data_IF_809778744412
#
_entry.id   IF_809778744412
#
_cell.length_a   1.000
_cell.length_b   1.000
_cell.length_c   1.000
_cell.angle_alpha   90.00
_cell.angle_beta   90.00
_cell.angle_gamma   90.00
#
_symmetry.space_group_name_H-M   'P 1'
#
loop_
_entity.id
_entity.type
_entity.pdbx_description
1 polymer ?
#
# COMPACT_ATOMS: atom_id res chain seq x y z
N UNK A 1 68.30 25.57 -31.39
CA UNK A 1 67.74 25.23 -30.10
C UNK A 1 66.34 25.18 -30.11
N UNK A 2 65.68 25.53 -30.76
CA UNK A 2 64.45 26.28 -30.94
C UNK A 2 63.25 25.67 -31.27
N UNK A 3 62.91 23.99 -31.59
CA UNK A 3 62.17 23.47 -31.92
C UNK A 3 61.31 22.89 -30.68
N UNK A 4 62.47 22.58 -29.59
CA UNK A 4 61.70 21.77 -28.18
C UNK A 4 60.96 23.03 -27.37
N UNK A 5 60.86 24.13 -27.27
CA UNK A 5 60.37 25.45 -26.66
C UNK A 5 58.90 25.72 -27.21
N UNK A 6 59.05 25.49 -28.81
CA UNK A 6 57.75 25.67 -29.52
C UNK A 6 56.50 24.07 -28.96
N UNK A 7 57.78 23.00 -29.21
CA UNK A 7 56.53 21.86 -28.81
C UNK A 7 56.18 21.81 -27.19
N UNK A 8 56.78 22.61 -26.42
CA UNK A 8 56.38 22.55 -24.91
C UNK A 8 55.10 23.20 -25.23
N UNK A 9 55.60 24.76 -25.72
CA UNK A 9 54.42 25.99 -26.00
C UNK A 9 53.75 25.26 -25.96
N UNK A 10 53.02 24.50 -27.37
CA UNK A 10 52.11 23.95 -27.94
C UNK A 10 51.26 23.28 -27.08
N UNK A 11 52.16 22.29 -26.59
CA UNK A 11 51.22 21.05 -25.44
C UNK A 11 50.87 21.64 -24.37
N UNK A 12 51.73 22.60 -23.45
CA UNK A 12 50.77 23.85 -22.34
C UNK A 12 49.46 24.85 -22.95
N UNK A 13 49.69 25.00 -24.48
CA UNK A 13 48.19 25.79 -24.74
C UNK A 13 47.15 24.37 -25.32
N UNK A 14 47.17 23.67 -25.63
CA UNK A 14 46.70 22.29 -25.66
C UNK A 14 46.20 21.47 -24.78
N UNK A 15 46.71 21.65 -23.16
CA UNK A 15 46.54 21.14 -21.77
C UNK A 15 45.81 22.27 -21.54
N UNK A 16 45.30 23.41 -21.74
CA UNK A 16 45.19 24.56 -21.05
C UNK A 16 43.76 24.73 -21.99
N UNK A 17 43.26 24.28 -23.03
CA UNK A 17 42.34 23.96 -23.85
C UNK A 17 41.41 22.81 -23.42
N UNK A 18 41.42 22.25 -23.11
CA UNK A 18 40.77 21.26 -21.31
C UNK A 18 40.80 21.41 -19.96
N UNK A 19 40.57 22.09 -19.72
CA UNK A 19 39.82 22.74 -18.70
C UNK A 19 38.38 22.38 -18.72
N UNK A 20 38.42 20.70 -18.72
CA UNK A 20 37.27 20.18 -18.69
C UNK A 20 36.35 20.39 -17.22
N UNK A 21 35.05 20.57 -17.56
CA UNK A 21 34.52 20.98 -16.18
C UNK A 21 34.41 19.66 -15.67
N UNK A 22 35.76 19.37 -14.77
CA UNK A 22 35.87 17.90 -14.17
C UNK A 22 35.47 18.45 -12.76
N UNK A 23 34.28 18.00 -12.49
CA UNK A 23 33.16 17.57 -11.16
C UNK A 23 31.47 17.88 -11.64
N UNK A 24 31.12 18.66 -13.00
CA UNK A 24 30.14 18.82 -13.03
C UNK A 24 29.27 17.51 -13.91
N UNK A 25 27.70 17.27 -13.43
CA UNK A 25 27.05 16.18 -13.83
C UNK A 25 26.10 16.13 -14.91
N UNK A 26 26.04 15.52 -16.14
CA UNK A 26 24.95 16.51 -17.34
C UNK A 26 23.78 15.32 -16.18
N UNK A 27 23.07 16.40 -16.83
CA UNK A 27 21.56 16.28 -16.62
C UNK A 27 20.98 16.88 -15.24
N UNK A 28 21.53 17.66 -14.22
CA UNK A 28 21.43 18.52 -13.16
C UNK A 28 21.96 19.79 -13.35
N UNK A 29 21.15 21.00 -12.51
CA UNK A 29 21.20 22.23 -12.95
C UNK A 29 21.26 22.74 -14.88
N UNK A 30 22.34 23.68 -15.32
CA UNK A 30 22.78 23.69 -16.75
C UNK A 30 23.99 22.62 -17.38
N UNK A 31 23.79 21.21 -16.38
CA UNK A 31 24.57 20.35 -16.98
C UNK A 31 26.54 20.46 -17.08
N UNK A 32 27.07 20.04 -18.13
CA UNK A 32 28.45 20.20 -18.28
C UNK A 32 28.85 21.71 -18.52
N UNK A 33 28.09 22.97 -18.32
CA UNK A 33 28.15 24.16 -18.37
C UNK A 33 27.87 25.02 -16.93
N UNK A 34 28.58 25.93 -16.60
CA UNK A 34 27.82 26.64 -15.39
C UNK A 34 26.70 27.25 -15.55
N UNK A 35 25.87 27.49 -15.07
CA UNK A 35 24.97 28.57 -15.16
C UNK A 35 25.24 30.47 -14.66
N UNK A 36 26.45 30.26 -14.25
CA UNK A 36 26.83 31.75 -14.35
C UNK A 36 27.44 32.35 -15.60
N UNK A 37 27.67 31.32 -16.39
CA UNK A 37 28.40 31.55 -17.88
C UNK A 37 27.08 31.92 -18.52
N UNK A 38 26.32 31.15 -18.89
CA UNK A 38 25.30 30.97 -19.44
C UNK A 38 24.30 32.60 -19.58
N UNK A 39 24.30 32.90 -18.35
CA UNK A 39 23.32 34.35 -17.67
C UNK A 39 24.39 34.99 -17.83
N UNK A 40 25.76 35.31 -17.57
CA UNK A 40 26.24 36.50 -17.38
C UNK A 40 27.57 36.93 -18.59
N UNK A 41 28.09 35.50 -19.29
CA UNK A 41 29.44 35.87 -19.93
C UNK A 41 29.16 36.58 -21.20
N UNK A 42 28.12 36.39 -21.81
CA UNK A 42 27.52 37.43 -23.24
C UNK A 42 26.81 38.78 -22.88
N UNK A 43 26.61 39.20 -21.82
CA UNK A 43 26.56 40.55 -21.55
C UNK A 43 27.86 41.82 -20.86
N UNK A 44 28.31 41.32 -20.28
CA UNK A 44 29.55 42.07 -19.34
C UNK A 44 30.29 42.44 -20.44
N UNK A 45 31.07 41.92 -21.67
CA UNK A 45 32.06 42.18 -22.45
C UNK A 45 31.95 41.27 -23.61
N UNK A 46 32.04 42.22 -25.15
CA UNK A 46 32.36 43.26 -25.16
C UNK A 46 33.81 44.08 -24.94
N UNK A 47 34.83 43.39 -24.85
CA UNK A 47 36.14 43.25 -24.40
C UNK A 47 36.18 43.46 -23.06
N UNK A 48 36.61 42.45 -22.45
CA UNK A 48 37.55 42.43 -20.98
C UNK A 48 37.90 41.22 -21.27
N UNK A 49 39.01 41.05 -21.68
CA UNK A 49 40.19 39.11 -21.42
C UNK A 49 39.97 39.40 -19.38
N UNK A 50 40.03 38.34 -19.40
CA UNK A 50 40.93 37.66 -18.09
C UNK A 50 41.50 39.17 -17.19
N UNK A 51 40.55 38.89 -16.26
CA UNK A 51 41.52 39.20 -14.34
C UNK A 51 40.93 38.52 -13.79
N UNK A 52 40.77 37.37 -13.25
CA UNK A 52 40.78 36.98 -11.83
C UNK A 52 39.90 37.20 -10.92
N UNK A 53 38.82 37.88 -11.14
CA UNK A 53 37.66 37.97 -10.27
C UNK A 53 36.91 36.62 -10.62
N UNK A 54 36.85 36.38 -8.93
CA UNK A 54 35.59 34.95 -8.84
C UNK A 54 33.89 35.14 -9.43
N UNK A 55 33.78 34.92 -10.43
CA UNK A 55 32.43 35.55 -11.46
C UNK A 55 31.28 35.66 -10.27
N UNK A 56 31.32 34.56 -9.40
CA UNK A 56 29.89 34.73 -8.26
C UNK A 56 30.76 35.95 -7.86
N UNK A 57 31.20 36.77 -7.34
CA UNK A 57 31.44 38.33 -6.59
C UNK A 57 30.62 39.21 -7.62
N UNK A 58 31.26 38.96 -8.99
CA UNK A 58 30.60 39.73 -10.10
C UNK A 58 28.88 39.52 -10.10
N UNK A 59 28.47 38.48 -10.10
CA UNK A 59 27.07 38.32 -10.32
C UNK A 59 26.28 38.52 -8.74
N UNK A 60 27.08 39.15 -7.72
CA UNK A 60 26.41 39.17 -6.40
C UNK A 60 26.26 40.87 -6.69
N UNK A 61 26.55 41.27 -7.22
CA UNK A 61 26.72 42.82 -7.57
C UNK A 61 25.66 43.14 -8.83
N UNK A 62 25.46 42.13 -8.85
CA UNK A 62 24.11 42.56 -10.68
C UNK A 62 23.18 41.40 -10.36
N UNK A 63 22.97 41.03 -9.21
CA UNK A 63 21.24 40.54 -8.86
C UNK A 63 20.22 40.97 -9.63
N UNK A 64 20.49 42.43 -9.45
CA UNK A 64 19.06 42.97 -9.63
C UNK A 64 19.11 43.47 -11.32
N UNK A 65 19.81 42.95 -11.91
CA UNK A 65 20.07 42.70 -13.51
C UNK A 65 19.47 41.59 -14.18
N UNK A 66 19.66 40.09 -13.23
CA UNK A 66 19.54 39.32 -13.45
C UNK A 66 18.18 38.89 -14.34
N UNK A 67 17.41 39.85 -14.31
CA UNK A 67 15.71 39.35 -14.82
C UNK A 67 15.75 40.47 -16.11
N UNK A 68 16.50 41.20 -16.16
CA UNK A 68 16.82 42.05 -17.79
C UNK A 68 17.75 41.23 -18.43
N UNK A 69 18.67 40.70 -18.00
CA UNK A 69 19.50 40.29 -19.03
C UNK A 69 18.90 38.59 -19.44
N UNK A 70 18.25 38.56 -18.47
CA UNK A 70 17.35 36.41 -18.94
C UNK A 70 16.36 37.34 -19.96
N UNK A 71 15.86 38.28 -19.97
CA UNK A 71 14.60 38.80 -20.87
C UNK A 71 15.13 39.04 -21.94
N UNK A 72 16.32 39.71 -22.35
CA UNK A 72 17.11 40.02 -23.19
C UNK A 72 17.40 38.72 -24.24
N UNK A 73 18.07 37.60 -23.07
CA UNK A 73 18.66 36.31 -24.22
C UNK A 73 17.56 35.82 -24.77
N UNK A 74 16.35 35.72 -23.66
CA UNK A 74 15.25 34.91 -24.19
C UNK A 74 14.28 35.47 -25.52
N UNK A 75 14.41 36.55 -25.34
CA UNK A 75 14.01 37.55 -26.83
C UNK A 75 15.36 37.01 -27.76
N UNK A 76 16.25 36.77 -27.80
CA UNK A 76 17.45 36.73 -28.68
C UNK A 76 17.32 35.04 -29.29
N UNK A 77 17.37 34.24 -28.28
CA UNK A 77 17.08 32.75 -28.46
C UNK A 77 16.02 32.01 -28.46
N UNK A 78 14.51 32.98 -28.77
CA UNK A 78 13.69 32.68 -29.11
C UNK A 78 13.08 31.67 -30.08
N UNK A 79 12.63 30.64 -30.03
CA UNK A 79 12.39 29.51 -31.49
C UNK A 79 11.79 30.33 -32.66
N UNK A 80 10.60 31.24 -32.16
CA UNK A 80 9.55 32.06 -33.35
C UNK A 80 10.91 33.11 -33.72
N UNK A 81 11.66 33.82 -33.47
CA UNK A 81 12.57 35.11 -34.14
C UNK A 81 13.45 33.68 -35.25
N UNK A 82 13.69 32.72 -35.14
CA UNK A 82 14.72 31.90 -35.94
C UNK A 82 13.76 31.10 -37.38
N UNK A 83 13.99 31.80 -38.33
CA UNK A 83 13.15 31.23 -39.25
C UNK A 83 14.19 29.86 -39.83
N UNK A 84 15.01 29.64 -40.06
CA UNK A 84 16.35 28.30 -40.55
C UNK A 84 15.80 27.40 -39.37
N UNK A 85 15.15 25.92 -40.04
CA UNK A 85 15.24 24.71 -39.40
C UNK A 85 16.40 24.33 -38.45
N UNK A 86 17.78 24.55 -39.44
CA UNK A 86 18.97 24.26 -38.57
C UNK A 86 19.45 24.83 -37.46
N UNK A 87 19.31 25.98 -37.44
CA UNK A 87 19.46 27.25 -36.28
C UNK A 87 18.14 27.22 -35.33
N UNK A 88 16.94 26.74 -35.56
CA UNK A 88 16.24 26.52 -34.83
C UNK A 88 16.27 25.27 -33.88
N UNK A 89 16.76 24.49 -33.72
CA UNK A 89 17.06 23.29 -33.28
C UNK A 89 18.30 23.97 -32.07
N UNK A 90 19.15 24.42 -32.54
CA UNK A 90 20.21 25.15 -31.42
C UNK A 90 19.54 26.31 -30.93
N UNK A 91 18.39 27.19 -31.18
CA UNK A 91 18.01 28.24 -30.38
C UNK A 91 17.33 27.38 -29.69
N UNK A 92 16.62 26.42 -29.90
CA UNK A 92 15.51 25.87 -28.57
C UNK A 92 16.66 25.41 -27.09
N UNK A 93 17.51 24.85 -27.60
CA UNK A 93 18.95 24.04 -26.61
C UNK A 93 19.22 25.54 -26.13
N UNK A 94 19.69 26.91 -26.09
CA UNK A 94 20.11 27.79 -25.80
C UNK A 94 18.94 28.37 -25.41
N UNK A 95 18.04 28.17 -25.36
CA UNK A 95 16.51 29.10 -24.84
C UNK A 95 16.62 27.98 -23.49
N UNK A 96 16.42 26.96 -23.64
CA UNK A 96 16.28 25.59 -22.54
C UNK A 96 17.47 26.23 -21.37
N UNK A 97 18.81 26.35 -21.33
CA UNK A 97 19.90 26.20 -20.87
C UNK A 97 19.47 27.87 -20.09
N UNK A 98 19.42 29.02 -20.85
CA UNK A 98 19.27 30.29 -20.58
C UNK A 98 18.33 30.05 -19.57
N UNK A 99 16.76 29.58 -19.92
CA UNK A 99 15.75 29.16 -18.92
C UNK A 99 15.51 28.76 -17.42
N UNK A 100 16.82 26.84 -17.67
CA UNK A 100 17.33 26.82 -16.59
C UNK A 100 18.17 27.65 -15.33
N UNK A 101 19.36 28.26 -16.69
CA UNK A 101 19.88 29.13 -15.68
C UNK A 101 19.52 30.16 -14.72
N UNK A 102 18.53 30.73 -15.07
CA UNK A 102 17.61 31.93 -14.31
C UNK A 102 16.86 30.88 -13.49
N UNK A 103 16.16 30.16 -14.13
CA UNK A 103 15.44 29.52 -12.63
C UNK A 103 16.23 29.18 -11.49
N UNK A 104 17.53 28.80 -11.56
CA UNK A 104 18.79 27.95 -10.61
C UNK A 104 19.14 29.59 -10.10
N UNK A 105 19.16 30.93 -10.54
CA UNK A 105 20.01 31.44 -9.81
C UNK A 105 19.24 32.51 -9.35
N UNK A 106 17.79 32.92 -9.58
CA UNK A 106 16.94 33.62 -9.22
C UNK A 106 16.29 33.08 -7.74
N UNK A 107 16.35 32.07 -7.28
CA UNK A 107 16.26 31.84 -6.00
C UNK A 107 17.56 31.72 -4.94
N UNK A 108 17.03 32.38 -4.06
CA UNK A 108 17.97 32.47 -2.92
C UNK A 108 18.73 30.57 -2.92
N UNK A 109 17.84 30.01 -2.22
CA UNK A 109 17.86 28.69 -1.98
C UNK A 109 18.28 27.93 -3.46
N UNK A 110 17.98 27.64 -4.63
CA UNK A 110 18.63 27.21 -5.30
C UNK A 110 19.42 27.57 -5.56
N UNK A 111 19.98 28.84 -5.52
CA UNK A 111 21.22 29.47 -6.07
C UNK A 111 21.96 29.01 -4.75
N UNK A 112 21.84 28.83 -3.74
CA UNK A 112 22.98 28.39 -2.66
C UNK A 112 23.20 26.89 -2.48
N UNK A 113 22.22 26.27 -2.92
CA UNK A 113 22.59 24.78 -3.30
C UNK A 113 23.47 24.56 -4.52
N UNK A 114 23.01 25.34 -5.17
CA UNK A 114 24.01 25.60 -6.74
C UNK A 114 25.62 25.56 -6.37
N UNK A 115 25.46 27.14 -5.46
CA UNK A 115 27.06 27.26 -5.09
C UNK A 115 27.85 26.58 -4.31
N UNK A 116 26.89 26.17 -3.24
CA UNK A 116 26.93 24.54 -2.23
C UNK A 116 27.66 23.15 -3.39
N UNK A 117 27.18 23.12 -4.57
CA UNK A 117 27.24 21.79 -5.48
C UNK A 117 28.66 22.45 -6.45
N UNK A 118 29.16 23.59 -6.66
CA UNK A 118 29.97 24.10 -7.31
C UNK A 118 31.38 24.12 -6.50
N UNK A 119 31.38 24.43 -5.33
CA UNK A 119 32.20 24.48 -4.27
C UNK A 119 32.87 22.60 -3.22
N UNK A 120 31.59 21.90 -3.32
CA UNK A 120 31.98 20.56 -2.94
C UNK A 120 31.49 19.89 -4.19
N UNK A 121 32.18 19.29 -5.25
CA UNK A 121 31.79 18.13 -5.95
C UNK A 121 31.80 16.48 -5.99
N UNK A 122 32.39 16.40 -4.61
CA UNK A 122 32.42 15.60 -4.11
C UNK A 122 31.46 15.20 -3.70
N UNK A 123 30.31 15.61 -3.16
CA UNK A 123 29.36 15.68 -2.25
C UNK A 123 28.34 15.28 -3.80
N UNK A 124 28.12 14.15 -4.16
CA UNK A 124 27.57 14.03 -5.46
C UNK A 124 26.03 13.41 -4.87
N UNK A 125 25.99 12.48 -3.58
CA UNK A 125 24.77 11.92 -3.49
C UNK A 125 23.84 13.19 -2.82
N UNK A 126 24.66 13.69 -2.02
CA UNK A 126 24.01 15.52 -1.24
C UNK A 126 23.60 16.53 -2.37
N UNK A 127 24.21 16.36 -3.55
CA UNK A 127 24.27 17.95 -4.32
C UNK A 127 22.82 16.97 -5.07
N UNK A 128 22.78 16.09 -5.66
CA UNK A 128 21.51 15.77 -6.43
C UNK A 128 20.66 15.49 -5.41
N UNK A 129 20.50 15.27 -4.32
CA UNK A 129 19.20 15.04 -2.78
C UNK A 129 18.56 16.29 -3.34
N UNK A 130 19.79 17.41 -3.22
CA UNK A 130 19.27 18.87 -3.05
C UNK A 130 18.71 19.04 -4.38
N UNK A 131 19.02 18.88 -5.25
CA UNK A 131 18.49 19.31 -6.42
C UNK A 131 16.74 18.72 -6.79
N UNK A 132 17.04 17.43 -6.47
CA UNK A 132 15.45 16.76 -7.10
C UNK A 132 14.54 17.15 -5.53
N UNK A 133 15.00 17.31 -4.42
CA UNK A 133 13.89 17.48 -3.48
C UNK A 133 13.35 18.98 -3.39
N UNK A 134 13.78 19.92 -3.94
CA UNK A 134 13.37 21.24 -4.86
C UNK A 134 12.64 21.57 -5.97
N UNK A 135 12.97 19.84 -6.91
CA UNK A 135 11.87 20.00 -7.97
C UNK A 135 10.81 18.97 -8.05
N UNK A 136 10.69 17.78 -6.89
CA UNK A 136 9.94 16.76 -7.12
C UNK A 136 9.47 16.92 -5.28
N UNK A 137 9.97 17.39 -4.44
CA UNK A 137 9.31 17.80 -3.10
C UNK A 137 7.69 17.81 -3.32
N UNK A 138 6.86 17.05 -3.10
CA UNK A 138 5.23 16.93 -2.47
C UNK A 138 5.12 18.54 -1.95
N UNK A 139 4.14 19.36 -2.70
CA UNK A 139 3.94 20.83 -2.42
C UNK A 139 3.07 20.66 -1.48
N UNK A 140 2.19 19.61 -0.88
CA UNK A 140 1.05 18.78 0.11
C UNK A 140 1.78 17.94 1.03
N UNK A 141 1.52 18.61 2.60
CA UNK A 141 2.35 17.96 3.55
C UNK A 141 1.19 16.06 3.42
N UNK A 142 2.36 15.32 3.33
CA UNK A 142 2.18 14.03 3.10
C UNK A 142 1.04 13.41 4.73
N UNK A 143 1.35 14.54 5.85
CA UNK A 143 0.35 14.13 6.84
C UNK A 143 -1.15 14.79 6.87
N UNK A 144 -1.32 15.70 6.04
CA UNK A 144 -2.66 15.84 5.81
C UNK A 144 -3.38 14.92 4.97
N UNK A 145 -2.58 14.07 3.97
CA UNK A 145 -3.15 12.75 3.32
C UNK A 145 -3.20 11.63 3.72
N UNK A 146 -2.63 11.26 4.89
CA UNK A 146 -2.97 10.51 5.86
C UNK A 146 -3.80 10.47 6.73
N UNK A 147 -4.23 11.80 7.21
CA UNK A 147 -4.80 11.94 7.92
C UNK A 147 -6.33 12.23 7.44
N UNK A 148 -6.61 12.32 6.22
CA UNK A 148 -7.71 12.55 5.37
C UNK A 148 -8.33 11.50 4.91
N UNK A 149 -7.15 10.12 4.07
CA UNK A 149 -7.59 8.93 4.08
C UNK A 149 -7.83 8.20 5.41
N UNK A 150 -7.15 8.26 6.23
CA UNK A 150 -7.75 7.78 7.78
C UNK A 150 -8.98 8.26 7.86
N UNK A 151 -9.66 9.24 8.22
CA UNK A 151 -11.02 9.82 8.08
C UNK A 151 -11.96 9.01 7.44
N UNK A 152 -11.46 8.92 6.17
CA UNK A 152 -12.24 8.46 4.78
C UNK A 152 -12.48 6.44 5.32
N UNK A 153 -11.18 6.01 5.41
CA UNK A 153 -11.42 4.71 5.78
C UNK A 153 -12.45 4.50 6.89
N UNK A 154 -12.43 5.61 8.15
CA UNK A 154 -13.11 5.62 9.22
C UNK A 154 -14.37 5.40 9.13
N UNK A 155 -14.77 6.49 7.96
CA UNK A 155 -16.44 6.77 8.19
C UNK A 155 -17.26 5.53 7.42
N UNK A 156 -16.00 5.16 5.94
CA UNK A 156 -16.51 3.92 5.39
C UNK A 156 -16.31 2.81 6.43
N UNK A 157 -15.89 2.27 7.39
CA UNK A 157 -15.68 1.46 8.34
C UNK A 157 -17.26 1.40 9.19
N UNK A 158 -17.56 2.68 9.46
CA UNK A 158 -18.59 2.92 10.14
C UNK A 158 -19.89 2.74 9.33
N UNK A 159 -19.93 3.25 8.06
CA UNK A 159 -21.23 2.82 6.96
C UNK A 159 -21.40 1.37 7.02
N UNK A 160 -20.53 0.81 6.59
CA UNK A 160 -20.09 -0.59 6.67
C UNK A 160 -20.64 -1.38 8.05
N UNK A 161 -20.02 -1.18 8.56
CA UNK A 161 -20.33 -1.67 10.16
C UNK A 161 -21.92 -1.21 10.61
N UNK A 162 -22.55 -0.44 10.50
CA UNK A 162 -24.18 0.16 10.27
C UNK A 162 -24.60 -0.72 9.66
N UNK A 163 -24.57 -0.74 8.42
CA UNK A 163 -25.08 -1.87 7.73
C UNK A 163 -25.27 -2.87 7.42
N UNK A 164 -24.29 -3.47 8.31
CA UNK A 164 -24.09 -5.35 8.63
C UNK A 164 -24.60 -5.07 9.96
N UNK A 165 -24.89 -4.20 10.80
CA UNK A 165 -25.78 -4.42 11.96
C UNK A 165 -27.20 -4.25 11.77
N UNK A 166 -27.72 -3.41 11.00
CA UNK A 166 -28.96 -3.35 10.11
C UNK A 166 -29.39 -4.47 9.89
N UNK A 167 -29.00 -5.43 8.82
CA UNK A 167 -29.04 -6.54 8.33
C UNK A 167 -29.16 -7.68 9.14
N UNK A 168 -27.93 -8.09 10.04
CA UNK A 168 -28.13 -9.08 11.10
C UNK A 168 -29.24 -8.96 11.72
N UNK A 169 -29.61 -7.46 12.12
CA UNK A 169 -30.85 -7.35 13.13
C UNK A 169 -32.18 -7.84 12.62
N UNK A 170 -32.18 -7.34 10.86
CA UNK A 170 -33.65 -8.13 10.53
C UNK A 170 -33.81 -9.56 9.98
N UNK A 171 -32.34 -10.29 10.42
CA UNK A 171 -32.26 -11.98 9.73
C UNK A 171 -32.67 -12.41 11.35
N UNK A 172 -32.22 -11.83 12.17
CA UNK A 172 -32.80 -12.56 13.78
C UNK A 172 -34.02 -11.77 13.96
N UNK A 173 -34.98 -11.35 13.87
CA UNK A 173 -35.89 -10.63 13.88
C UNK A 173 -37.10 -11.77 13.14
N UNK A 174 -36.50 -12.05 11.71
CA UNK A 174 -37.45 -12.98 10.76
C UNK A 174 -37.09 -14.49 11.43
N UNK A 175 -36.55 -14.99 12.08
CA UNK A 175 -36.50 -16.34 12.76
C UNK A 175 -37.10 -16.92 14.04
N UNK A 176 -38.07 -17.34 13.93
CA UNK A 176 -38.95 -18.09 14.80
C UNK A 176 -38.81 -18.51 16.14
N UNK A 177 -37.33 -18.62 16.08
CA UNK A 177 -36.14 -19.35 17.25
C UNK A 177 -36.25 -17.91 18.38
N UNK A 178 -35.65 -16.83 17.61
CA UNK A 178 -35.26 -15.52 18.18
C UNK A 178 -36.69 -14.74 18.73
N UNK A 179 -37.78 -15.01 18.00
CA UNK A 179 -39.24 -14.30 18.27
C UNK A 179 -39.45 -14.93 19.55
N UNK A 180 -39.67 -16.58 19.63
CA UNK A 180 -40.34 -17.11 20.37
C UNK A 180 -39.54 -17.17 21.85
N UNK A 181 -38.11 -16.95 21.67
CA UNK A 181 -37.50 -16.53 23.44
C UNK A 181 -37.81 -14.64 23.72
N UNK A 182 -37.78 -13.92 22.66
CA UNK A 182 -37.78 -12.58 22.90
C UNK A 182 -39.40 -12.43 23.93
N UNK A 183 -40.81 -13.09 23.31
CA UNK A 183 -41.85 -13.07 23.77
C UNK A 183 -41.80 -13.94 25.03
N UNK A 184 -40.88 -15.12 25.61
CA UNK A 184 -41.26 -15.74 26.60
C UNK A 184 -40.13 -14.54 28.08
N UNK A 185 -39.19 -13.90 26.80
CA UNK A 185 -38.46 -12.68 28.05
C UNK A 185 -39.53 -11.70 28.08
N UNK A 186 -40.15 -11.14 27.39
CA UNK A 186 -41.65 -10.02 27.28
C UNK A 186 -42.57 -10.66 28.45
N UNK A 187 -43.16 -11.81 28.74
CA UNK A 187 -43.81 -12.15 29.35
C UNK A 187 -43.06 -12.49 30.67
N UNK A 188 -42.13 -12.58 30.77
CA UNK A 188 -41.42 -12.52 32.56
C UNK A 188 -41.09 -11.62 33.11
N UNK A 189 -40.91 -10.19 32.06
CA UNK A 189 -41.02 -8.92 32.17
C UNK A 189 -42.28 -8.29 32.67
N UNK A 190 -43.55 -9.02 32.29
CA UNK A 190 -44.72 -8.64 32.43
C UNK A 190 -44.87 -7.50 30.98
N UNK A 191 -44.54 -7.58 29.98
CA UNK A 191 -44.98 -6.76 28.92
C UNK A 191 -46.06 -7.23 28.81
N UNK A 192 -45.92 -8.25 28.24
CA UNK A 192 -46.75 -9.19 27.55
C UNK A 192 -48.04 -9.97 28.17
N UNK A 193 -48.87 -10.34 28.22
CA UNK A 193 -50.15 -11.03 28.78
C UNK A 193 -50.20 -12.36 28.97
N UNK A 194 -49.79 -13.32 29.81
CA UNK A 194 -49.70 -14.47 29.94
C UNK A 194 -51.04 -14.94 29.41
N UNK A 195 -50.99 -16.17 28.62
CA UNK A 195 -51.97 -16.84 27.82
C UNK A 195 -53.03 -17.53 29.06
N UNK A 196 -52.48 -17.62 30.39
CA UNK A 196 -53.75 -18.16 32.04
C UNK A 196 -54.32 -16.96 31.92
N UNK A 197 -55.43 -17.46 31.42
CA UNK A 197 -56.60 -16.67 31.99
C UNK A 197 -57.63 -15.73 31.43
N UNK A 198 -58.98 -15.64 31.46
CA UNK A 198 -59.64 -14.96 30.63
C UNK A 198 -59.44 -13.32 31.03
N UNK A 199 -58.41 -12.73 32.06
CA UNK A 199 -58.15 -11.39 31.92
C UNK A 199 -56.65 -11.14 30.62
N UNK A 200 -56.31 -12.21 30.42
CA UNK A 200 -55.26 -11.74 29.05
C UNK A 200 -55.69 -11.75 27.89
N UNK A 201 -56.26 -12.35 27.63
CA UNK A 201 -57.83 -12.19 26.54
C UNK A 201 -58.11 -10.63 26.14
N UNK A 202 -58.77 -10.18 27.14
CA UNK A 202 -58.76 -8.19 27.15
C UNK A 202 -57.68 -7.40 26.93
N UNK A 203 -56.10 -7.71 27.40
CA UNK A 203 -55.47 -7.03 27.48
C UNK A 203 -54.71 -7.23 26.16
N UNK A 204 -54.63 -8.48 25.83
CA UNK A 204 -54.45 -8.80 24.17
C UNK A 204 -55.42 -8.40 23.32
N UNK A 205 -56.33 -7.77 23.66
CA UNK A 205 -57.27 -7.35 22.34
C UNK A 205 -56.82 -5.42 22.44
N UNK A 206 -56.09 -4.64 23.87
CA UNK A 206 -56.01 -3.44 23.77
C UNK A 206 -54.36 -3.26 23.33
N UNK A 207 -53.67 -4.02 23.33
CA UNK A 207 -52.21 -3.81 22.76
C UNK A 207 -52.79 -4.04 21.29
N UNK A 208 -52.10 -2.88 20.04
CA UNK A 208 -51.71 -2.97 18.95
C UNK A 208 -50.52 -3.97 18.84
N UNK A 209 -51.14 -4.80 17.67
CA UNK A 209 -49.98 -5.59 16.97
C UNK A 209 -48.75 -5.37 16.94
N UNK A 210 -48.46 -3.42 16.72
CA UNK A 210 -47.22 -2.65 16.30
C UNK A 210 -46.40 -2.38 17.96
N UNK A 211 -47.50 -2.32 18.28
CA UNK A 211 -46.64 -2.27 20.37
C UNK A 211 -46.13 -3.33 20.51
N UNK A 212 -46.84 -4.75 20.28
CA UNK A 212 -45.93 -5.89 20.84
C UNK A 212 -44.63 -6.30 19.59
N UNK A 213 -45.14 -5.84 18.42
CA UNK A 213 -44.12 -6.09 17.30
C UNK A 213 -42.61 -5.01 17.62
N UNK A 214 -42.83 -4.03 18.30
CA UNK A 214 -41.82 -3.12 18.89
C UNK A 214 -41.12 -3.05 20.00
N UNK A 215 -42.13 -4.18 21.11
CA UNK A 215 -41.56 -4.54 22.45
C UNK A 215 -40.93 -5.95 22.08
N UNK A 216 -41.15 -6.78 21.13
CA UNK A 216 -40.15 -8.05 20.55
C UNK A 216 -38.56 -7.48 20.19
N UNK A 217 -38.86 -6.20 19.25
CA UNK A 217 -37.84 -5.80 18.83
C UNK A 217 -36.45 -5.21 19.41
N UNK A 218 -37.48 -4.22 20.30
CA UNK A 218 -36.36 -3.90 21.73
C UNK A 218 -35.95 -5.13 22.71
N UNK A 219 -36.44 -6.15 22.96
CA UNK A 219 -35.92 -7.52 23.48
C UNK A 219 -34.87 -8.15 22.58
N UNK A 220 -35.41 -8.12 21.60
CA UNK A 220 -34.02 -8.68 20.83
C UNK A 220 -32.74 -7.65 20.67
N UNK A 221 -32.99 -6.41 20.48
CA UNK A 221 -31.93 -5.72 20.43
C UNK A 221 -30.61 -5.45 22.04
N UNK A 222 -31.61 -5.59 22.90
CA UNK A 222 -31.42 -5.55 24.45
C UNK A 222 -29.83 -7.24 24.76
N UNK A 223 -30.86 -8.09 24.64
CA UNK A 223 -30.31 -9.40 24.58
C UNK A 223 -29.30 -9.78 23.39
N UNK A 224 -29.26 -9.15 22.25
CA UNK A 224 -28.27 -9.60 20.75
C UNK A 224 -26.86 -9.26 21.60
N UNK A 225 -26.16 -9.94 22.15
CA UNK A 225 -24.96 -10.01 22.77
C UNK A 225 -23.96 -10.10 21.59
N UNK A 226 -23.53 -8.86 20.86
CA UNK A 226 -22.54 -8.64 20.01
C UNK A 226 -21.63 -8.86 19.97
N UNK A 227 -20.56 -9.60 21.14
CA UNK A 227 -19.75 -10.56 21.56
C UNK A 227 -19.09 -10.85 20.14
N UNK A 228 -19.78 -11.44 19.57
CA UNK A 228 -19.16 -12.63 18.23
C UNK A 228 -19.17 -11.46 16.71
N UNK A 229 -20.59 -10.70 16.68
CA UNK A 229 -19.93 -9.56 16.04
C UNK A 229 -18.89 -8.89 16.00
N UNK A 230 -18.73 -8.25 17.25
CA UNK A 230 -17.72 -7.56 17.59
C UNK A 230 -16.36 -7.99 17.83
N UNK A 231 -15.99 -9.11 17.68
CA UNK A 231 -14.69 -9.89 17.43
C UNK A 231 -14.46 -10.40 15.77
N UNK A 232 -15.98 -10.43 15.06
CA UNK A 232 -16.09 -10.90 13.56
C UNK A 232 -15.98 -10.24 12.80
N UNK A 233 -16.48 -8.76 13.20
CA UNK A 233 -16.76 -7.66 12.54
C UNK A 233 -16.47 -6.02 12.48
N UNK A 234 -15.97 -6.35 14.01
CA UNK A 234 -15.16 -5.03 14.13
C UNK A 234 -16.07 -3.37 14.77
N UNK A 235 -17.14 -3.83 14.76
CA UNK A 235 -18.20 -3.04 15.15
C UNK A 235 -18.09 -3.16 17.09
N UNK A 236 -17.76 -2.03 17.16
CA UNK A 236 -18.04 -1.50 18.56
C UNK A 236 -19.38 -0.62 19.06
N UNK A 237 -20.16 -0.99 20.11
CA UNK A 237 -21.23 -0.45 20.49
C UNK A 237 -20.56 0.97 21.09
N UNK A 238 -21.48 1.85 20.48
CA UNK A 238 -20.80 3.67 20.73
C UNK A 238 -20.30 4.06 21.80
N UNK A 239 -19.00 4.46 21.29
CA UNK A 239 -17.91 5.40 22.55
C UNK A 239 -17.22 6.06 21.41
N UNK A 240 -17.20 7.55 21.30
CA UNK A 240 -16.31 8.07 20.14
C UNK A 240 -14.97 8.09 20.73
N UNK A 241 -14.39 7.85 22.08
CA UNK A 241 -12.79 7.49 22.20
C UNK A 241 -12.73 6.17 21.79
N UNK A 242 -13.44 5.24 22.10
CA UNK A 242 -12.96 4.19 21.75
C UNK A 242 -12.53 3.27 20.38
N UNK A 243 -13.18 4.44 19.64
CA UNK A 243 -12.83 3.99 18.00
C UNK A 243 -11.31 4.09 17.71
N UNK A 244 -10.70 5.61 18.38
CA UNK A 244 -9.18 5.80 18.32
C UNK A 244 -8.56 4.86 19.14
N UNK A 245 -9.09 4.45 20.37
CA UNK A 245 -8.27 2.82 21.12
C UNK A 245 -8.18 1.86 20.35
N UNK A 246 -9.46 1.45 19.72
CA UNK A 246 -9.53 0.44 19.00
C UNK A 246 -8.30 0.49 17.27
N UNK A 247 -8.37 1.34 16.95
CA UNK A 247 -7.49 1.54 15.75
C UNK A 247 -6.21 1.47 16.09
N UNK A 248 -5.91 2.21 17.02
CA UNK A 248 -4.32 2.32 17.53
C UNK A 248 -4.10 0.86 18.23
N UNK A 249 -5.08 0.25 18.83
CA UNK A 249 -4.69 -1.07 19.92
C UNK A 249 -5.02 -1.99 18.35
N UNK A 250 -5.42 -2.12 17.66
CA UNK A 250 -5.05 -3.18 16.47
C UNK A 250 -4.10 -3.29 15.81
N UNK A 251 -3.51 -1.92 15.43
CA UNK A 251 -2.06 -1.80 15.22
C UNK A 251 -1.15 -2.23 15.94
N UNK A 252 -0.99 -1.80 16.59
CA UNK A 252 -0.28 -2.13 17.81
C UNK A 252 -0.12 -3.73 17.91
N UNK A 253 -1.04 -4.42 17.96
CA UNK A 253 -1.78 -5.77 18.36
C UNK A 253 -1.01 -6.20 16.88
N UNK A 254 -1.13 -5.55 15.68
CA UNK A 254 -0.36 -6.54 13.87
C UNK A 254 0.67 -6.61 14.34
N UNK A 255 1.10 -5.07 14.42
CA UNK A 255 2.93 -5.32 15.04
C UNK A 255 3.77 -6.26 15.48
N UNK A 256 3.01 -6.54 16.87
CA UNK A 256 3.46 -7.11 17.85
C UNK A 256 3.13 -8.99 17.04
N UNK A 257 2.17 -8.66 16.61
CA UNK A 257 1.97 -10.44 15.69
C UNK A 257 2.58 -10.63 14.51
N UNK A 258 3.12 -9.45 13.86
CA UNK A 258 4.26 -9.96 12.78
C UNK A 258 5.76 -10.01 13.42
N UNK A 259 6.07 -9.01 14.85
CA UNK A 259 7.32 -9.45 14.98
C UNK A 259 7.39 -10.94 16.10
N UNK A 260 6.21 -11.10 16.66
CA UNK A 260 6.14 -12.35 17.08
C UNK A 260 6.32 -13.52 15.88
N UNK A 261 6.01 -13.46 14.87
CA UNK A 261 6.02 -14.46 13.74
C UNK A 261 7.12 -14.28 13.07
N UNK A 262 7.95 -12.93 13.15
CA UNK A 262 8.94 -12.81 12.55
C UNK A 262 10.42 -13.82 13.55
N UNK A 263 10.19 -13.56 15.17
CA UNK A 263 11.10 -14.10 15.84
C UNK A 263 10.72 -15.58 15.59
N UNK A 264 9.74 -16.07 15.60
CA UNK A 264 9.82 -17.67 15.57
C UNK A 264 10.20 -18.16 14.16
N UNK A 265 10.00 -17.29 13.34
CA UNK A 265 10.67 -17.77 11.77
C UNK A 265 12.02 -17.43 11.55
N UNK A 266 12.88 -16.89 12.81
CA UNK A 266 14.44 -16.68 12.21
C UNK A 266 14.80 -17.73 13.37
N UNK A 267 14.04 -18.19 14.08
CA UNK A 267 14.28 -19.44 15.39
C UNK A 267 14.22 -20.46 14.71
N UNK A 268 13.14 -20.37 13.86
CA UNK A 268 12.68 -21.80 12.82
C UNK A 268 14.21 -21.82 11.58
N UNK A 269 14.85 -20.79 11.26
CA UNK A 269 15.61 -21.38 10.30
C UNK A 269 17.19 -21.26 10.96
N UNK A 270 17.39 -20.80 11.87
CA UNK A 270 18.51 -21.08 12.61
C UNK A 270 18.62 -22.63 13.15
N UNK A 271 16.88 -23.01 13.84
CA UNK A 271 17.40 -24.66 14.13
C UNK A 271 17.31 -25.34 12.82
N UNK A 272 16.62 -25.26 12.12
CA UNK A 272 16.17 -25.96 11.12
C UNK A 272 17.15 -26.44 9.94
N UNK A 273 17.42 -24.59 9.42
CA UNK A 273 18.18 -24.45 8.18
C UNK A 273 20.20 -24.66 8.55
N UNK A 274 20.46 -23.78 9.85
CA UNK A 274 21.58 -23.56 9.81
C UNK A 274 22.25 -24.69 10.64
N UNK A 275 21.40 -25.04 11.83
CA UNK A 275 21.96 -26.43 12.95
C UNK A 275 21.18 -27.62 12.60
N UNK A 276 20.55 -27.72 11.83
CA UNK A 276 20.02 -29.16 11.32
C UNK A 276 19.71 -29.92 12.28
N UNK A 277 18.97 -29.36 13.04
CA UNK A 277 18.33 -29.82 14.33
C UNK A 277 17.48 -30.99 13.78
N UNK A 278 16.77 -32.48 14.63
CA UNK A 278 15.80 -32.79 14.15
C UNK A 278 14.41 -31.87 14.17
N UNK A 279 13.41 -32.49 13.50
CA UNK A 279 12.25 -31.43 14.12
C UNK A 279 11.48 -31.92 15.35
N UNK A 280 11.13 -31.15 16.34
CA UNK A 280 10.14 -31.04 17.29
C UNK A 280 9.10 -31.60 17.15
N UNK A 281 8.27 -32.58 17.67
CA UNK A 281 7.26 -33.00 17.79
C UNK A 281 6.06 -31.75 17.24
N UNK A 282 5.80 -30.81 18.04
CA UNK A 282 5.17 -29.42 17.43
C UNK A 282 5.59 -28.79 16.09
N UNK A 283 6.71 -28.72 15.62
CA UNK A 283 7.31 -28.85 13.98
C UNK A 283 6.90 -29.85 13.20
N UNK A 284 7.11 -30.94 13.60
CA UNK A 284 6.29 -32.04 12.55
C UNK A 284 4.72 -31.63 12.85
N UNK A 285 4.12 -31.44 13.60
CA UNK A 285 2.43 -31.21 13.40
C UNK A 285 2.56 -29.84 12.33
N UNK A 286 3.23 -28.53 12.91
CA UNK A 286 3.35 -27.30 12.00
C UNK A 286 3.30 -28.21 10.41
N UNK A 287 4.15 -28.52 10.27
CA UNK A 287 4.33 -28.77 8.88
C UNK A 287 3.47 -30.07 8.31
N UNK A 288 2.99 -30.76 8.86
CA UNK A 288 1.79 -31.61 8.75
C UNK A 288 0.50 -30.92 8.35
N UNK A 289 0.08 -29.72 9.16
CA UNK A 289 -1.05 -28.93 9.07
C UNK A 289 -0.55 -27.84 7.43
N UNK A 290 0.68 -27.61 7.81
CA UNK A 290 0.83 -26.62 6.34
C UNK A 290 0.65 -27.84 4.79
N UNK A 291 1.01 -28.94 5.16
CA UNK A 291 0.47 -29.77 3.86
C UNK A 291 -0.66 -30.01 3.18
N UNK A 292 -1.66 -30.34 4.78
CA UNK A 292 -2.45 -30.14 4.35
C UNK A 292 -3.86 -29.17 4.08
N UNK A 293 -2.83 -27.97 3.83
CA UNK A 293 -3.69 -26.59 3.87
C UNK A 293 -4.82 -25.76 5.15
N UNK A 294 -4.49 -26.32 6.39
CA UNK A 294 -5.69 -26.66 7.21
C UNK A 294 -5.33 -24.81 7.89
N UNK A 295 -6.36 -24.03 8.49
CA UNK A 295 -6.10 -22.93 9.29
C UNK A 295 -5.86 -23.78 10.76
N UNK A 296 -4.95 -23.04 12.05
CA UNK A 296 -4.76 -23.70 13.17
C UNK A 296 -6.32 -23.76 14.32
N UNK A 297 -6.99 -23.31 13.76
CA UNK A 297 -8.36 -23.95 14.57
C UNK A 297 -9.09 -25.16 13.98
N UNK A 298 -8.93 -25.41 12.43
CA UNK A 298 -9.47 -26.67 11.83
C UNK A 298 -8.29 -27.83 12.07
N UNK A 299 -7.19 -27.43 12.29
CA UNK A 299 -6.48 -28.48 12.56
C UNK A 299 -6.01 -29.15 13.86
N UNK A 300 -6.51 -28.02 14.61
CA UNK A 300 -6.92 -28.22 16.31
C UNK A 300 -8.23 -29.14 16.94
N UNK A 301 -9.01 -29.43 15.89
CA UNK A 301 -10.36 -30.11 15.35
C UNK A 301 -9.95 -32.01 15.92
N UNK A 302 -8.60 -31.74 15.29
CA UNK A 302 -8.41 -33.29 14.60
C UNK A 302 -7.22 -33.95 15.60
N UNK A 303 -7.35 -33.15 16.96
CA UNK A 303 -6.40 -33.31 17.76
C UNK A 303 -6.30 -35.15 18.04
N UNK A 304 -6.87 -36.01 18.13
CA UNK A 304 -6.77 -37.23 18.07
C UNK A 304 -6.33 -37.73 16.93
N UNK A 305 -6.34 -37.35 15.83
CA UNK A 305 -5.58 -38.25 14.79
C UNK A 305 -4.42 -37.66 14.65
N UNK A 306 -3.76 -36.79 15.47
CA UNK A 306 -2.05 -36.40 15.57
C UNK A 306 -1.37 -37.49 15.85
N UNK A 307 -1.17 -38.33 16.67
CA UNK A 307 -0.84 -39.39 16.63
C UNK A 307 -0.43 -40.38 15.47
N UNK A 308 -1.64 -40.43 14.89
CA UNK A 308 -1.67 -41.58 13.59
C UNK A 308 -0.68 -40.72 11.89
N UNK A 309 -1.00 -39.07 11.93
CA UNK A 309 -0.18 -38.20 11.39
C UNK A 309 1.53 -38.44 11.87
N UNK A 310 1.69 -38.63 13.12
CA UNK A 310 3.33 -38.34 13.44
C UNK A 310 3.77 -40.02 13.18
N UNK A 311 2.97 -40.75 13.38
CA UNK A 311 3.21 -42.31 13.26
C UNK A 311 3.44 -42.68 11.36
N UNK A 312 2.65 -42.09 10.34
CA UNK A 312 2.66 -42.15 9.22
C UNK A 312 3.65 -41.12 8.25
N UNK A 313 4.77 -40.32 9.17
CA UNK A 313 5.52 -39.34 8.63
C UNK A 313 5.26 -38.36 8.12
N UNK A 314 3.64 -37.77 8.09
CA UNK A 314 2.82 -36.98 7.06
C UNK A 314 3.70 -35.33 7.18
N UNK A 315 4.56 -35.40 7.87
CA UNK A 315 5.41 -33.94 7.66
C UNK A 315 6.33 -33.65 6.17
N UNK A 316 6.71 -34.80 5.78
CA UNK A 316 7.54 -34.91 4.32
C UNK A 316 6.69 -35.09 3.39
N UNK A 317 7.14 -34.10 2.72
CA UNK A 317 5.55 -33.96 1.54
C UNK A 317 5.93 -35.08 0.68
N UNK A 318 6.05 -35.81 0.27
CA UNK A 318 6.24 -37.11 -0.69
C UNK A 318 5.20 -38.03 -0.36
N UNK A 319 5.58 -38.58 1.26
CA UNK A 319 4.75 -39.45 1.97
C UNK A 319 3.38 -38.90 2.23
N UNK A 320 3.26 -37.44 2.24
CA UNK A 320 2.13 -37.13 1.85
C UNK A 320 1.24 -36.77 1.08
N UNK A 321 1.89 -36.60 -0.29
CA UNK A 321 1.43 -36.53 -1.41
C UNK A 321 0.28 -37.95 -1.74
N UNK A 322 1.63 -39.11 -1.16
CA UNK A 322 1.31 -40.22 -1.75
C UNK A 322 0.26 -41.19 -0.64
N UNK A 323 -0.15 -40.40 0.71
CA UNK A 323 -1.23 -40.53 1.66
C UNK A 323 -2.36 -40.13 1.06
N UNK A 324 -2.46 -38.95 0.66
CA UNK A 324 -3.34 -38.04 0.17
C UNK A 324 -4.20 -38.80 -0.92
N UNK A 325 -2.95 -39.38 -1.96
CA UNK A 325 -3.62 -40.15 -3.19
C UNK A 325 -4.61 -41.58 -2.47
N UNK A 326 -4.15 -42.14 -1.86
CA UNK A 326 -4.54 -43.42 -1.25
C UNK A 326 -6.13 -42.70 -0.49
N UNK A 327 -6.14 -41.78 0.19
CA UNK A 327 -7.12 -41.73 0.91
C UNK A 327 -8.35 -41.21 -0.14
N UNK A 328 -8.08 -40.13 -1.03
CA UNK A 328 -9.00 -39.19 -2.44
C UNK A 328 -9.44 -41.12 -2.80
N UNK A 329 -8.64 -42.11 -3.10
CA UNK A 329 -9.33 -43.02 -3.57
C UNK A 329 -9.74 -44.08 -2.69
N UNK A 330 -9.66 -44.72 -2.07
CA UNK A 330 -10.49 -44.96 -0.79
C UNK A 330 -11.91 -44.33 -0.66
N UNK A 331 -12.08 -42.98 -0.25
CA UNK A 331 -12.91 -42.21 -0.90
C UNK A 331 -14.19 -42.34 -1.90
N UNK A 332 -13.46 -42.01 -2.92
CA UNK A 332 -14.04 -42.20 -4.14
C UNK A 332 -14.32 -44.11 -4.48
N UNK A 333 -13.86 -45.10 -3.79
CA UNK A 333 -14.70 -46.04 -3.70
C UNK A 333 -15.71 -46.41 -2.82
N UNK A 334 -15.70 -45.92 -1.38
CA UNK A 334 -16.49 -45.54 -0.72
C UNK A 334 -17.81 -44.87 -1.35
N UNK A 335 -17.40 -43.89 -2.16
CA UNK A 335 -18.11 -43.38 -2.98
C UNK A 335 -19.07 -43.88 -4.30
N UNK A 336 -18.40 -44.55 -4.65
CA UNK A 336 -18.98 -45.59 -5.84
C UNK A 336 -19.31 -46.52 -5.06
N UNK A 337 -19.19 -47.27 -4.50
CA UNK A 337 -20.20 -48.22 -3.49
C UNK A 337 -21.52 -47.73 -2.75
N UNK A 338 -21.50 -46.58 -2.65
CA UNK A 338 -22.72 -45.74 -1.84
C UNK A 338 -23.93 -46.22 -2.48
N UNK A 339 -24.73 -46.30 -1.64
CA UNK A 339 -26.16 -46.80 -2.96
C UNK A 339 -26.59 -45.23 -3.03
N UNK A 340 -26.50 -44.47 -2.81
CA UNK A 340 -26.92 -43.09 -3.38
C UNK A 340 -26.17 -42.68 -3.94
N UNK A 341 -24.91 -42.78 -4.64
CA UNK A 341 -24.14 -42.37 -5.74
C UNK A 341 -24.46 -43.45 -6.53
N UNK A 342 -24.43 -44.49 -6.59
CA UNK A 342 -25.41 -45.63 -7.79
C UNK A 342 -26.36 -45.26 -8.21
N UNK A 343 -27.47 -44.65 -7.32
CA UNK A 343 -28.87 -43.93 -8.12
C UNK A 343 -28.45 -43.04 -8.28
N UNK A 344 -27.82 -41.74 -7.96
CA UNK A 344 -27.42 -40.70 -8.75
C UNK A 344 -26.36 -40.89 -10.05
N UNK A 345 -26.33 -42.26 -10.45
CA UNK A 345 -25.25 -42.55 -11.57
C UNK A 345 -26.20 -42.84 -12.54
N UNK A 346 -27.28 -43.83 -11.70
CA UNK A 346 -28.49 -44.50 -12.89
C UNK A 346 -28.87 -43.30 -13.68
N UNK A 347 -29.39 -42.03 -12.86
CA UNK A 347 -30.21 -40.78 -13.01
C UNK A 347 -29.70 -39.88 -14.14
N UNK A 348 -27.63 -39.86 -13.69
CA UNK A 348 -27.13 -39.12 -14.81
C UNK A 348 -26.87 -40.31 -16.44
N UNK A 349 -27.22 -41.23 -16.19
CA UNK A 349 -27.20 -42.04 -17.46
C UNK A 349 -28.48 -41.97 -17.95
N UNK A 350 -29.80 -42.11 -17.34
CA UNK A 350 -30.86 -41.85 -17.94
C UNK A 350 -31.15 -40.47 -18.45
N UNK A 351 -30.64 -39.37 -18.13
CA UNK A 351 -30.70 -38.03 -18.33
C UNK A 351 -29.47 -37.78 -19.36
N UNK A 352 -28.39 -38.64 -19.76
CA UNK A 352 -27.71 -38.49 -20.68
C UNK A 352 -28.59 -38.00 -22.43
N UNK A 353 -29.43 -38.89 -22.49
CA UNK A 353 -30.45 -39.35 -23.68
C UNK A 353 -31.19 -38.12 -23.80
N UNK A 354 -31.24 -36.85 -22.36
CA UNK A 354 -32.27 -35.73 -22.81
C UNK A 354 -31.92 -34.65 -22.51
N UNK A 355 -30.27 -34.48 -22.51
CA UNK A 355 -29.81 -33.00 -22.76
C UNK A 355 -30.22 -32.38 -24.48
N UNK A 356 -30.90 -31.89 -24.17
CA UNK A 356 -31.37 -30.60 -25.23
C UNK A 356 -30.63 -29.64 -24.39
N UNK A 357 -29.44 -29.42 -25.19
CA UNK A 357 -28.72 -28.10 -24.93
C UNK A 357 -29.06 -27.31 -25.97
N UNK A 358 -29.84 -26.11 -25.24
CA UNK A 358 -29.94 -24.57 -26.04
C UNK A 358 -28.81 -24.07 -25.26
N UNK A 359 -27.63 -23.81 -26.41
CA UNK A 359 -26.59 -23.31 -26.99
C UNK A 359 -26.77 -22.93 -28.50
N UNK A 360 -26.98 -21.53 -28.85
CA UNK A 360 -27.69 -20.73 -29.65
C UNK A 360 -26.67 -21.07 -30.84
N UNK A 361 -27.61 -21.15 -32.48
CA UNK A 361 -26.99 -21.12 -33.48
C UNK A 361 -27.51 -18.98 -33.34
#
# INVERSE_FOLDING_TARGET
>A
MDNFNLFKFITIIVFARECATIGLAPGIYCGEESCYDDCCLKLIYGQFLFFGHSIRKVFSAFQNDLSKIYRRLARKYHPDKVKEPELKAEAVEKFRKIATAYETLKDDGTREDYDYYLDHPEHRAYNYYQYYRRRVAPKVDVRIVIIVTVVLISVFQYLSAKHKYGEALSYVIRQPKYQNGAREIARKRGLLPSDDGRNGKRVGKRLAREEIDAIIRGIIEENMDIRWIQEALGAVKTSKSFILMGILQRRLIFMSQIFRYCVWKIKWIINYWIKKLDYDEESKLYLIRKNMGLSESQFACLIDEYDEFLAEELWKKDIYNEWKKNRDAEEKEKLANSGRYKRYRRYMKNQAGSRVTFMED
#
